data_IF_279637069803
#
_entry.id   IF_279637069803
#
_cell.length_a   1.000
_cell.length_b   1.000
_cell.length_c   1.000
_cell.angle_alpha   90.00
_cell.angle_beta   90.00
_cell.angle_gamma   90.00
#
_symmetry.space_group_name_H-M   'P 1'
#
loop_
_entity.id
_entity.type
_entity.pdbx_description
1 polymer ?
#
# COMPACT_ATOMS: atom_id res chain seq x y z
N UNK A 1 -11.11 14.42 15.66
CA UNK A 1 -10.13 14.35 14.41
C UNK A 1 -10.13 12.93 13.86
N UNK A 2 -11.11 12.92 13.33
CA UNK A 2 -11.41 11.20 12.74
C UNK A 2 -9.79 10.49 12.63
N UNK A 3 -9.46 10.02 13.19
CA UNK A 3 -8.17 8.78 12.96
C UNK A 3 -8.04 8.07 12.01
N UNK A 4 -6.49 7.66 11.69
CA UNK A 4 -6.06 6.85 10.53
C UNK A 4 -6.49 5.61 10.72
N UNK A 5 -7.98 5.13 9.62
CA UNK A 5 -8.10 3.43 9.99
C UNK A 5 -7.39 2.93 9.44
N UNK A 6 -6.35 1.62 10.02
CA UNK A 6 -5.34 1.00 9.22
C UNK A 6 -6.58 -0.36 9.08
N UNK A 7 -5.85 -0.82 8.09
CA UNK A 7 -6.52 -1.99 7.41
C UNK A 7 -5.50 -2.85 7.06
N UNK A 8 -5.30 -4.40 7.41
CA UNK A 8 -4.08 -4.94 6.76
C UNK A 8 -4.50 -6.23 5.71
N UNK A 9 -4.11 -5.64 4.53
CA UNK A 9 -3.93 -6.31 3.49
C UNK A 9 -3.33 -7.74 3.50
N UNK A 10 -2.18 -7.62 3.55
CA UNK A 10 -1.66 -8.77 3.49
C UNK A 10 -0.63 -9.62 4.66
N UNK A 11 -0.82 -10.39 5.01
CA UNK A 11 0.29 -11.49 6.10
C UNK A 11 0.43 -12.72 5.81
N UNK A 12 2.03 -12.41 6.25
CA UNK A 12 2.82 -13.48 5.65
C UNK A 12 4.44 -12.47 5.35
N UNK A 13 5.10 -13.40 4.99
CA UNK A 13 6.45 -12.86 4.84
C UNK A 13 7.01 -12.95 2.91
N UNK A 14 7.43 -11.92 2.68
CA UNK A 14 8.15 -11.94 1.28
C UNK A 14 9.32 -12.33 1.45
N UNK A 15 9.87 -13.21 1.14
CA UNK A 15 11.40 -13.60 1.19
C UNK A 15 12.01 -13.26 -0.57
N UNK A 16 10.98 -13.56 -1.75
CA UNK A 16 11.89 -13.47 -3.11
C UNK A 16 11.02 -12.27 -3.94
N UNK A 17 11.27 -11.91 -4.78
CA UNK A 17 10.99 -11.09 -5.77
C UNK A 17 9.52 -11.98 -6.73
N UNK A 18 8.54 -11.25 -6.24
CA UNK A 18 6.79 -11.97 -6.39
C UNK A 18 5.70 -10.64 -6.62
N UNK A 19 5.08 -11.06 -7.30
CA UNK A 19 3.62 -10.54 -7.31
C UNK A 19 2.91 -10.47 -6.42
N UNK A 20 1.96 -9.76 -5.13
CA UNK A 20 0.95 -10.23 -4.43
C UNK A 20 -0.17 -10.02 -5.00
N UNK A 21 -1.27 -11.22 -4.43
CA UNK A 21 -2.91 -10.92 -4.68
C UNK A 21 -3.25 -9.35 -5.09
N UNK A 22 -4.27 -9.24 -5.39
CA UNK A 22 -5.10 -7.78 -5.97
C UNK A 22 -5.95 -7.70 -4.11
N UNK A 23 -5.74 -6.40 -3.83
CA UNK A 23 -6.71 -6.55 -3.17
C UNK A 23 -7.45 -4.98 -3.54
N UNK A 24 -8.94 -5.20 -2.80
CA UNK A 24 -9.87 -4.10 -3.00
C UNK A 24 -10.66 -3.82 -1.69
N UNK A 25 -10.58 -2.36 -1.99
CA UNK A 25 -11.12 -1.84 -0.57
C UNK A 25 -11.58 -0.58 -1.17
N UNK A 26 -13.01 0.00 -0.59
CA UNK A 26 -13.80 0.90 -0.31
C UNK A 26 -12.68 2.33 0.32
N UNK A 27 -12.79 3.13 -0.40
CA UNK A 27 -12.72 4.48 0.26
C UNK A 27 -13.53 5.72 -0.52
N UNK A 28 -13.67 6.53 -0.02
CA UNK A 28 -13.99 7.88 -0.10
C UNK A 28 -13.04 8.23 -1.19
N UNK A 29 -14.02 8.98 -2.65
CA UNK A 29 -13.30 10.22 -3.12
C UNK A 29 -12.92 11.30 -2.65
N UNK A 30 -11.66 11.47 -3.22
CA UNK A 30 -10.42 12.77 -2.86
C UNK A 30 -10.14 12.67 -1.12
N UNK A 31 -10.30 11.13 -0.82
CA UNK A 31 -9.49 11.13 -0.07
C UNK A 31 -8.13 10.64 0.52
N UNK A 32 -7.34 10.63 1.19
CA UNK A 32 -5.73 10.10 1.14
C UNK A 32 -5.92 9.06 1.17
N UNK A 33 -5.18 7.87 0.75
CA UNK A 33 -5.19 6.74 0.95
C UNK A 33 -3.30 6.20 1.37
N UNK A 34 -3.05 5.78 2.80
CA UNK A 34 -1.81 5.51 2.49
C UNK A 34 -1.47 4.35 2.97
N UNK A 35 -0.64 3.57 2.36
CA UNK A 35 0.16 2.11 2.28
C UNK A 35 1.12 2.02 2.64
N UNK A 36 1.67 1.70 4.24
CA UNK A 36 2.53 1.04 4.69
C UNK A 36 3.12 0.03 4.65
N UNK A 37 4.75 -0.30 4.40
CA UNK A 37 4.89 -1.42 4.33
C UNK A 37 6.46 -1.98 5.21
N UNK A 38 6.49 -2.78 5.66
CA UNK A 38 7.03 -3.43 6.45
C UNK A 38 8.16 -3.93 6.04
N UNK A 39 9.30 -3.50 6.07
CA UNK A 39 10.64 -4.47 5.36
C UNK A 39 11.70 -4.07 6.22
N UNK A 40 12.52 -6.14 6.73
CA UNK A 40 13.31 -6.37 7.58
C UNK A 40 12.79 -7.23 8.23
N UNK A 41 13.77 -7.52 9.39
CA UNK A 41 13.75 -8.76 10.80
C UNK A 41 13.25 -8.27 11.25
N UNK A 42 12.87 -9.13 12.24
CA UNK A 42 12.40 -9.57 13.57
C UNK A 42 13.30 -8.62 14.83
N UNK A 43 13.69 -8.05 14.75
CA UNK A 43 14.52 -7.37 15.71
C UNK A 43 15.66 -6.11 15.89
N UNK A 44 15.41 -5.49 14.88
CA UNK A 44 15.77 -3.81 14.96
C UNK A 44 14.19 -2.43 15.38
N UNK A 45 14.74 -2.10 16.44
CA UNK A 45 13.17 -0.70 16.61
C UNK A 45 13.37 0.34 15.86
N UNK A 46 13.72 0.46 14.60
CA UNK A 46 14.03 1.06 13.41
C UNK A 46 13.30 -0.05 12.45
N UNK A 47 12.17 -0.50 12.33
CA UNK A 47 11.18 -0.78 11.18
C UNK A 47 11.33 0.57 10.06
N UNK A 48 11.64 0.95 9.50
CA UNK A 48 11.45 1.34 8.32
C UNK A 48 10.25 1.55 7.59
N UNK A 49 9.43 2.45 8.22
CA UNK A 49 8.10 2.59 7.81
C UNK A 49 8.54 3.45 6.22
N UNK A 50 8.42 2.13 5.57
CA UNK A 50 8.47 2.77 3.87
C UNK A 50 6.57 2.79 3.65
N UNK A 51 6.38 3.60 2.73
CA UNK A 51 5.06 4.19 2.43
C UNK A 51 4.92 5.07 1.18
N UNK A 52 3.55 4.76 0.72
CA UNK A 52 3.40 5.74 -0.37
C UNK A 52 1.61 6.18 -0.07
N UNK A 53 1.91 7.27 -0.70
CA UNK A 53 0.37 7.67 -0.30
C UNK A 53 -0.89 8.17 -2.07
N UNK A 54 -1.90 7.86 -2.14
CA UNK A 54 -2.60 8.14 -3.18
C UNK A 54 -4.46 8.69 -2.73
N UNK A 55 -4.42 10.12 -3.49
CA UNK A 55 -5.45 10.22 -3.66
C UNK A 55 -6.64 9.66 -4.13
N UNK A 56 -7.68 9.32 -3.51
CA UNK A 56 -8.77 8.61 -4.00
C UNK A 56 -9.20 9.36 -5.76
N UNK A 57 -9.68 8.63 -6.55
CA UNK A 57 -10.20 9.08 -7.98
C UNK A 57 -11.37 8.41 -7.99
N UNK A 58 -12.31 8.85 -8.97
CA UNK A 58 -13.20 8.11 -9.69
C UNK A 58 -12.73 6.76 -10.60
N UNK A 59 -11.84 7.00 -11.64
CA UNK A 59 -11.33 6.28 -12.25
C UNK A 59 -9.90 6.16 -12.75
N UNK A 60 -9.63 5.35 -13.12
CA UNK A 60 -8.00 5.15 -13.49
C UNK A 60 -7.30 4.69 -12.73
N UNK A 61 -5.83 4.83 -12.87
CA UNK A 61 -5.00 3.93 -12.30
C UNK A 61 -3.75 5.08 -11.64
N UNK A 62 -2.81 4.70 -10.67
CA UNK A 62 -1.82 5.44 -9.87
C UNK A 62 -0.97 3.77 -9.94
N UNK A 63 0.50 4.47 -9.84
CA UNK A 63 1.75 3.75 -9.57
C UNK A 63 3.26 4.82 -9.00
N UNK A 64 3.37 4.13 -8.18
CA UNK A 64 4.94 4.64 -7.16
C UNK A 64 5.44 3.02 -7.31
N UNK A 65 6.76 3.49 -7.11
CA UNK A 65 7.95 2.73 -6.66
C UNK A 65 8.52 3.33 -5.66
N UNK A 66 8.87 2.21 -4.73
CA UNK A 66 9.93 2.29 -3.71
C UNK A 66 10.71 1.79 -3.79
N UNK A 67 12.14 3.04 -4.00
CA UNK A 67 13.51 1.69 -3.87
C UNK A 67 13.88 1.49 -2.41
N UNK A 68 14.62 0.46 -1.87
CA UNK A 68 15.42 0.34 -1.10
C UNK A 68 16.56 -0.26 -1.30
N UNK A 69 17.49 -0.30 -0.55
CA UNK A 69 18.89 -0.80 -0.54
C UNK A 69 18.98 -2.15 -1.27
N UNK A 70 18.15 -2.70 -1.50
CA UNK A 70 18.41 -4.18 -1.87
C UNK A 70 17.32 -4.80 -2.72
N UNK A 71 16.37 -4.02 -2.24
CA UNK A 71 15.18 -4.21 -3.17
C UNK A 71 14.03 -3.40 -3.74
N UNK A 72 12.87 -3.37 -4.53
CA UNK A 72 12.38 -2.08 -4.93
C UNK A 72 10.71 -2.98 -4.84
N UNK A 73 9.60 -2.12 -4.32
CA UNK A 73 8.23 -2.10 -4.15
C UNK A 73 7.77 -1.52 -5.18
N UNK A 74 6.85 -2.35 -6.09
CA UNK A 74 5.85 -1.19 -6.95
C UNK A 74 4.79 -1.62 -6.72
N UNK A 75 4.00 -0.72 -6.49
CA UNK A 75 2.54 -0.33 -5.87
C UNK A 75 1.77 0.40 -6.99
N UNK A 76 0.98 -0.66 -7.38
CA UNK A 76 0.02 -0.01 -9.00
C UNK A 76 -1.52 -0.14 -7.98
N UNK A 77 -2.17 0.94 -8.14
CA UNK A 77 -3.38 1.53 -7.15
C UNK A 77 -4.48 1.46 -8.53
N UNK A 78 -5.66 0.68 -8.68
CA UNK A 78 -6.82 1.29 -9.70
C UNK A 78 -8.14 1.39 -9.07
N UNK A 79 -8.41 2.58 -9.42
CA UNK A 79 -9.79 3.10 -9.17
C UNK A 79 -10.91 3.04 -10.09
N UNK A 80 -12.03 2.28 -9.02
CA UNK A 80 -13.43 2.09 -10.40
C UNK A 80 -14.65 2.86 -9.09
N UNK A 81 -15.52 3.09 -9.82
CA UNK A 81 -16.53 3.31 -9.01
C UNK A 81 -17.15 2.10 -8.67
N UNK A 82 -17.59 1.57 -7.38
CA UNK A 82 -18.54 0.47 -7.21
C UNK A 82 -19.97 0.57 -7.66
N UNK A 83 -20.09 0.20 -8.72
CA UNK A 83 -21.25 0.21 -9.55
C UNK A 83 -22.00 -0.61 -8.35
N UNK A 84 -23.34 -0.36 -8.40
CA UNK A 84 -24.53 -0.81 -6.84
C UNK A 84 -25.11 -1.78 -8.53
#
# INVERSE_FOLDING_TARGET
MDGLHEIQLFRGSIGESCGLRRHVVAVKENTLMHLKFKVGQNSCKNDLDHHCSFKAKKHGYDYQQIMLELASISVKVTWSNLQK
#
